data_IF_212563550361
#
_entry.id   IF_212563550361
#
_cell.length_a   1.000
_cell.length_b   1.000
_cell.length_c   1.000
_cell.angle_alpha   90.00
_cell.angle_beta   90.00
_cell.angle_gamma   90.00
#
_symmetry.space_group_name_H-M   'P 1'
#
loop_
_entity.id
_entity.type
_entity.pdbx_description
1 polymer ?
#
# COMPACT_ATOMS: atom_id res chain seq x y z
N UNK A 1 15.25 -19.41 41.90
CA UNK A 1 15.19 -18.66 40.86
C UNK A 1 15.29 -18.51 39.37
N UNK A 2 15.42 -20.31 38.79
CA UNK A 2 15.35 -20.77 37.64
C UNK A 2 14.07 -21.02 37.32
N UNK A 3 12.98 -21.65 37.86
CA UNK A 3 11.86 -22.08 38.31
C UNK A 3 10.95 -21.10 38.43
N UNK A 4 11.00 -19.67 38.52
CA UNK A 4 10.17 -18.70 38.73
C UNK A 4 10.17 -17.52 37.12
N UNK A 5 11.85 -18.02 36.63
CA UNK A 5 12.05 -17.26 35.20
C UNK A 5 11.55 -18.23 33.89
N UNK A 6 11.16 -19.72 33.94
CA UNK A 6 10.24 -20.32 33.20
C UNK A 6 9.38 -20.26 33.44
N UNK A 7 8.37 -20.35 34.60
CA UNK A 7 7.18 -19.52 34.48
C UNK A 7 6.92 -18.21 33.95
N UNK A 8 7.71 -16.90 34.41
CA UNK A 8 7.16 -16.00 33.25
C UNK A 8 7.52 -16.13 32.08
N UNK A 9 8.28 -17.04 31.44
CA UNK A 9 8.51 -16.91 29.80
C UNK A 9 7.04 -17.80 29.68
N UNK A 10 6.90 -18.55 30.24
CA UNK A 10 5.50 -19.78 29.82
C UNK A 10 4.38 -18.70 29.60
N UNK A 11 4.32 -17.82 30.83
CA UNK A 11 3.08 -16.91 30.96
C UNK A 11 3.02 -16.29 29.83
N UNK A 12 4.43 -15.09 29.11
CA UNK A 12 4.26 -14.65 28.76
C UNK A 12 3.80 -15.17 27.27
N UNK A 13 4.54 -16.30 26.91
CA UNK A 13 4.00 -17.05 25.18
C UNK A 13 2.93 -18.07 25.30
N UNK A 14 2.07 -17.99 26.27
CA UNK A 14 0.81 -18.58 26.72
C UNK A 14 -0.34 -17.09 25.98
N UNK A 15 0.03 -15.85 26.57
CA UNK A 15 -0.41 -14.73 26.44
C UNK A 15 -0.96 -14.00 25.28
N UNK A 16 0.17 -14.54 24.55
CA UNK A 16 0.89 -14.22 23.07
C UNK A 16 0.30 -15.37 22.22
N UNK A 17 0.13 -16.61 22.30
CA UNK A 17 -1.01 -17.75 21.34
C UNK A 17 -2.28 -17.12 21.88
N UNK A 18 -2.82 -16.81 23.18
CA UNK A 18 -4.16 -16.61 22.95
C UNK A 18 -4.29 -15.35 22.60
N UNK A 19 -3.61 -14.04 21.90
CA UNK A 19 -4.44 -13.20 21.64
C UNK A 19 -4.22 -13.71 19.82
N UNK A 20 -3.47 -14.18 19.10
CA UNK A 20 -3.52 -15.21 17.67
C UNK A 20 -4.58 -15.74 17.60
N UNK A 21 -5.33 -16.58 18.49
CA UNK A 21 -6.43 -17.38 18.59
C UNK A 21 -7.82 -16.96 18.65
N UNK A 22 -7.74 -15.66 18.87
CA UNK A 22 -9.12 -15.12 19.15
C UNK A 22 -9.58 -14.38 18.04
N UNK A 23 -9.08 -14.44 17.24
CA UNK A 23 -9.42 -13.67 15.62
C UNK A 23 -9.90 -15.07 14.75
N UNK A 24 -10.39 -15.95 14.87
CA UNK A 24 -10.36 -16.85 13.97
C UNK A 24 -12.25 -17.64 14.20
N UNK A 25 -12.97 -17.06 14.88
CA UNK A 25 -14.21 -17.24 15.63
C UNK A 25 -15.16 -16.25 15.45
N UNK A 26 -15.13 -15.97 14.27
CA UNK A 26 -16.39 -14.70 13.96
C UNK A 26 -16.78 -14.92 13.00
N UNK A 27 -16.80 -15.94 12.26
CA UNK A 27 -17.89 -16.23 10.80
C UNK A 27 -18.56 -17.44 10.96
N UNK A 28 -19.97 -16.90 12.16
CA UNK A 28 -20.80 -18.30 12.22
C UNK A 28 -22.31 -17.74 12.50
N UNK A 29 -22.27 -16.51 11.73
CA UNK A 29 -23.51 -15.82 12.01
C UNK A 29 -24.92 -15.93 10.69
N UNK A 30 -25.58 -17.05 11.68
CA UNK A 30 -26.92 -17.25 11.23
C UNK A 30 -27.09 -18.06 9.50
N UNK A 31 -27.29 -18.65 9.36
CA UNK A 31 -28.41 -19.54 7.98
C UNK A 31 -29.77 -19.30 8.85
N UNK A 32 -30.12 -18.18 8.13
CA UNK A 32 -31.73 -18.23 8.38
C UNK A 32 -32.88 -18.07 7.07
N UNK A 33 -32.77 -18.82 6.76
CA UNK A 33 -34.09 -19.25 5.57
C UNK A 33 -35.21 -18.25 5.66
N UNK A 34 -34.59 -17.17 4.56
CA UNK A 34 -35.99 -16.02 4.02
C UNK A 34 -36.09 -15.77 3.22
N UNK A 35 -36.79 -15.67 2.09
CA UNK A 35 -37.33 -14.83 1.27
C UNK A 35 -37.61 -13.34 1.25
N UNK A 36 -35.91 -12.80 1.11
CA UNK A 36 -35.97 -11.31 0.99
C UNK A 36 -35.62 -10.82 0.24
N UNK A 37 -35.74 -10.23 -0.75
CA UNK A 37 -35.54 -9.29 -1.65
C UNK A 37 -34.52 -8.54 -1.18
N UNK A 38 -32.97 -8.74 -1.75
CA UNK A 38 -31.79 -7.81 -1.19
C UNK A 38 -31.74 -7.21 -2.05
N UNK A 39 -32.05 -5.66 -1.21
CA UNK A 39 -31.88 -4.65 -1.67
C UNK A 39 -30.49 -4.51 -2.37
N UNK A 40 -30.11 -4.25 -3.11
CA UNK A 40 -28.69 -3.68 -4.04
C UNK A 40 -27.57 -3.14 -3.07
N UNK A 41 -26.98 -3.66 -2.09
CA UNK A 41 -26.25 -2.59 -1.24
C UNK A 41 -25.24 -2.63 -2.00
N UNK A 42 -24.39 -0.97 -1.14
CA UNK A 42 -22.82 -0.98 -1.95
C UNK A 42 -22.33 -2.44 -1.80
N UNK A 43 -21.92 -3.03 -2.98
CA UNK A 43 -21.29 -4.55 -2.77
C UNK A 43 -19.51 -3.93 -2.57
N UNK A 44 -18.84 -3.83 -1.33
CA UNK A 44 -17.77 -3.52 -0.87
C UNK A 44 -16.68 -4.42 -1.66
N UNK A 45 -16.20 -4.61 -2.81
CA UNK A 45 -15.02 -5.43 -3.82
C UNK A 45 -13.34 -4.33 -3.62
N UNK A 46 -12.71 -4.97 -2.75
CA UNK A 46 -10.82 -4.92 -2.48
C UNK A 46 -10.82 -5.58 -4.19
N UNK A 47 -10.00 -5.04 -4.64
CA UNK A 47 -8.55 -5.83 -5.27
C UNK A 47 -7.63 -5.63 -4.86
N UNK A 48 -6.85 -6.64 -5.15
CA UNK A 48 -5.31 -7.04 -4.81
C UNK A 48 -4.10 -7.27 -6.19
N UNK A 49 -3.62 -7.24 -5.98
CA UNK A 49 -2.25 -7.07 -6.70
C UNK A 49 -0.86 -7.07 -6.73
N UNK A 50 0.17 -7.57 -7.24
CA UNK A 50 1.77 -7.61 -6.84
C UNK A 50 2.47 -6.49 -7.98
N UNK A 51 3.08 -5.73 -7.24
CA UNK A 51 4.06 -5.37 -7.62
C UNK A 51 5.44 -6.47 -7.57
N UNK A 52 6.11 -6.17 -8.66
CA UNK A 52 7.31 -7.49 -8.99
C UNK A 52 8.12 -7.05 -10.08
N UNK A 53 8.27 -5.56 -10.26
CA UNK A 53 8.88 -4.93 -11.33
C UNK A 53 10.59 -4.83 -11.54
N UNK A 54 10.89 -5.29 -9.86
CA UNK A 54 11.98 -5.45 -9.84
C UNK A 54 12.78 -6.56 -8.98
N UNK A 55 13.67 -6.74 -7.57
CA UNK A 55 13.81 -7.70 -6.96
C UNK A 55 13.07 -7.65 -5.67
N UNK A 56 12.08 -6.52 -5.91
CA UNK A 56 10.90 -6.68 -4.60
C UNK A 56 9.56 -7.67 -5.20
N UNK A 57 9.58 -8.42 -4.18
CA UNK A 57 7.71 -9.19 -4.65
C UNK A 57 6.88 -8.34 -3.51
N UNK A 58 5.99 -7.57 -3.87
CA UNK A 58 5.16 -6.98 -3.08
C UNK A 58 3.54 -7.34 -2.95
N UNK A 59 2.57 -7.57 -2.10
CA UNK A 59 1.36 -7.82 -2.04
C UNK A 59 0.48 -6.91 -1.51
N UNK A 60 -0.15 -5.78 -2.38
CA UNK A 60 -0.62 -4.64 -1.92
C UNK A 60 -2.78 -5.04 -2.61
N UNK A 61 -3.10 -3.92 -2.22
CA UNK A 61 -4.79 -3.72 -2.13
C UNK A 61 -4.67 -2.42 -2.58
N UNK A 62 -5.79 -2.37 -3.70
CA UNK A 62 -6.18 -0.66 -4.03
C UNK A 62 -7.22 0.06 -2.83
N UNK A 63 -6.99 -0.52 -1.17
CA UNK A 63 -7.94 0.78 -0.63
C UNK A 63 -6.90 0.83 0.37
N UNK A 64 -5.44 1.19 -0.04
CA UNK A 64 -5.13 2.17 1.42
C UNK A 64 -3.60 1.12 1.69
N UNK A 65 -3.39 -0.35 2.03
CA UNK A 65 -2.82 -1.61 2.02
C UNK A 65 -1.43 -1.53 0.71
N UNK A 66 -0.59 -0.79 1.32
CA UNK A 66 0.64 -0.76 -0.09
C UNK A 66 1.25 -1.81 0.43
N UNK A 67 1.61 -2.37 1.85
CA UNK A 67 1.61 -3.74 1.72
C UNK A 67 0.96 -4.20 2.57
N UNK A 68 0.65 -5.68 1.92
CA UNK A 68 -0.57 -6.34 2.75
C UNK A 68 -0.52 -7.92 3.05
N UNK A 69 -0.09 -7.94 4.42
CA UNK A 69 -0.25 -9.39 4.60
C UNK A 69 -1.70 -10.01 5.06
N UNK A 70 -2.53 -9.13 4.48
CA UNK A 70 -4.05 -9.63 4.11
C UNK A 70 -4.27 -10.86 3.70
N UNK A 71 -3.62 -10.55 1.94
CA UNK A 71 -4.03 -11.78 1.15
C UNK A 71 -3.65 -12.77 1.48
N UNK A 72 -1.97 -12.92 1.49
CA UNK A 72 -1.60 -14.62 2.05
C UNK A 72 -1.76 -14.62 3.47
N UNK A 73 -1.93 -14.10 4.57
CA UNK A 73 -2.00 -14.26 6.02
C UNK A 73 -0.21 -14.34 6.75
N UNK A 74 0.55 -14.23 5.79
CA UNK A 74 2.33 -13.54 5.62
C UNK A 74 2.36 -12.43 5.32
N UNK A 75 3.77 -12.22 5.41
CA UNK A 75 4.19 -10.43 5.58
C UNK A 75 4.24 -10.46 3.91
N UNK A 76 3.83 -9.29 3.84
CA UNK A 76 3.01 -8.45 2.39
C UNK A 76 4.84 -7.86 1.37
N UNK A 77 5.73 -8.37 1.87
CA UNK A 77 6.87 -7.71 1.43
C UNK A 77 7.89 -8.85 1.34
N UNK A 78 8.70 -9.31 -0.05
CA UNK A 78 9.66 -10.27 -0.20
C UNK A 78 10.61 -9.55 -0.21
N UNK A 79 12.08 -9.67 0.12
CA UNK A 79 13.38 -9.22 -0.91
C UNK A 79 14.34 -10.42 -0.15
N UNK A 80 15.08 -10.64 -1.13
CA UNK A 80 15.20 -10.57 -2.79
C UNK A 80 13.84 -11.56 -3.25
N UNK A 81 13.17 -10.90 -4.26
CA UNK A 81 12.21 -11.71 -4.76
C UNK A 81 12.10 -13.02 -5.29
N UNK A 82 11.79 -14.11 -4.85
CA UNK A 82 12.17 -15.93 -5.03
C UNK A 82 12.75 -15.98 -4.00
N UNK A 83 13.11 -15.23 -2.98
CA UNK A 83 13.99 -16.12 -2.13
C UNK A 83 13.29 -16.72 -0.70
N UNK A 84 11.82 -16.24 -0.84
CA UNK A 84 11.43 -16.75 0.60
C UNK A 84 11.68 -16.27 1.77
N UNK A 85 12.18 -14.59 1.89
CA UNK A 85 13.06 -13.46 2.80
C UNK A 85 12.12 -12.94 2.89
N UNK A 86 11.09 -12.43 4.03
CA UNK A 86 10.47 -11.51 3.66
C UNK A 86 11.10 -10.30 5.06
N UNK A 87 10.65 -8.84 4.33
CA UNK A 87 10.88 -7.62 4.76
C UNK A 87 10.22 -6.84 5.22
N UNK A 88 8.94 -6.93 4.91
CA UNK A 88 7.69 -5.84 5.50
C UNK A 88 6.79 -6.55 5.70
N UNK A 89 6.07 -7.08 6.80
CA UNK A 89 4.75 -7.50 7.02
C UNK A 89 3.51 -6.74 6.26
N UNK A 90 3.20 -5.49 7.10
CA UNK A 90 2.02 -4.74 6.12
C UNK A 90 2.61 -3.14 6.73
N UNK A 91 2.31 -2.53 5.84
CA UNK A 91 2.22 -0.71 5.43
C UNK A 91 1.07 -0.42 4.50
N UNK A 92 0.81 1.05 5.10
CA UNK A 92 -0.19 1.71 4.90
C UNK A 92 -0.47 3.54 4.85
N UNK A 93 -0.90 3.77 3.79
CA UNK A 93 -1.47 4.89 3.77
C UNK A 93 -1.56 5.91 5.18
N UNK A 94 -1.14 7.23 5.68
CA UNK A 94 -2.16 7.68 6.98
C UNK A 94 -2.48 8.76 6.63
N UNK A 95 -3.03 9.30 6.60
CA UNK A 95 -3.90 11.53 6.53
C UNK A 95 -4.66 10.83 7.44
N UNK A 96 -4.49 12.90 8.56
CA UNK A 96 -4.95 13.15 9.19
C UNK A 96 -4.87 14.52 9.06
N UNK A 97 -6.28 15.40 9.41
CA UNK A 97 -6.30 16.64 9.23
C UNK A 97 -7.37 16.92 9.67
N UNK A 98 -7.48 18.27 10.04
CA UNK A 98 -8.89 19.19 10.54
C UNK A 98 -9.91 19.10 9.75
N UNK A 99 -11.16 18.97 9.97
CA UNK A 99 -13.14 19.40 8.95
C UNK A 99 -13.31 19.89 9.51
N UNK A 100 -13.47 21.13 9.19
CA UNK A 100 -14.46 21.83 10.40
C UNK A 100 -14.15 22.20 11.46
N UNK A 101 -12.90 22.07 12.12
CA UNK A 101 -12.11 21.90 13.15
C UNK A 101 -12.13 20.74 14.11
N UNK A 102 -12.83 19.43 13.62
CA UNK A 102 -12.70 18.20 14.19
C UNK A 102 -11.64 17.49 13.29
N UNK A 103 -10.70 16.88 14.48
CA UNK A 103 -9.64 15.57 13.94
C UNK A 103 -10.56 14.73 13.04
N UNK A 104 -9.87 14.59 11.79
CA UNK A 104 -10.35 13.48 11.28
C UNK A 104 -8.99 12.29 10.43
N UNK A 105 -9.40 11.07 10.24
CA UNK A 105 -8.41 10.42 9.87
C UNK A 105 -8.70 9.40 8.69
N UNK A 106 -8.07 8.54 7.68
CA UNK A 106 -8.29 7.83 6.84
C UNK A 106 -6.67 6.91 6.62
N UNK A 107 -6.74 5.29 7.46
CA UNK A 107 -5.72 5.29 7.33
C UNK A 107 -5.40 3.38 6.64
N UNK A 108 -4.35 3.34 6.54
CA UNK A 108 -4.02 1.86 6.33
C UNK A 108 -3.03 1.28 7.83
N UNK A 109 -3.98 0.76 8.45
CA UNK A 109 -2.83 -0.08 9.48
C UNK A 109 -3.51 -1.59 9.86
N UNK A 110 -3.05 -2.41 9.26
CA UNK A 110 -3.40 -3.81 9.02
C UNK A 110 -4.75 -4.07 8.68
N UNK A 111 -5.37 -2.91 8.44
CA UNK A 111 -6.40 -3.27 7.37
C UNK A 111 -6.90 -1.80 7.16
N UNK A 112 -7.81 -1.61 5.95
CA UNK A 112 -7.68 -0.10 4.93
C UNK A 112 -9.05 0.39 5.84
N UNK A 113 -8.87 1.92 5.73
CA UNK A 113 -10.37 2.81 5.89
C UNK A 113 -10.50 3.18 4.73
N UNK A 114 -9.78 3.07 3.51
CA UNK A 114 -10.14 3.55 2.10
C UNK A 114 -10.80 2.33 1.75
N UNK A 115 -11.69 2.89 0.11
CA UNK A 115 -12.35 1.86 -0.53
C UNK A 115 -11.99 1.94 -1.99
N UNK A 116 -12.23 1.53 -2.48
CA UNK A 116 -11.81 1.71 -4.32
C UNK A 116 -12.73 2.40 -4.89
N UNK A 117 -11.94 2.97 -5.65
CA UNK A 117 -12.81 3.85 -6.70
C UNK A 117 -12.68 5.54 -6.17
N UNK A 118 -13.25 6.53 -7.31
CA UNK A 118 -13.44 7.53 -7.28
C UNK A 118 -14.36 7.87 -6.09
N UNK A 119 -14.32 9.25 -5.43
CA UNK A 119 -15.39 9.88 -4.62
C UNK A 119 -16.93 9.47 -4.56
N UNK A 120 -17.66 8.94 -3.90
CA UNK A 120 -19.10 9.00 -4.15
C UNK A 120 -19.41 7.91 -5.49
N UNK A 121 -18.39 7.26 -5.99
CA UNK A 121 -18.83 5.80 -7.05
C UNK A 121 -18.92 4.75 -6.48
N UNK A 122 -19.38 3.75 -7.07
CA UNK A 122 -20.05 2.11 -6.68
C UNK A 122 -18.88 1.25 -6.14
N UNK A 123 -18.43 1.03 -4.66
CA UNK A 123 -17.17 0.72 -4.16
C UNK A 123 -17.05 -0.70 -4.87
N UNK A 124 -18.52 -1.28 -5.26
CA UNK A 124 -17.60 -2.67 -5.46
C UNK A 124 -17.70 -2.72 -7.42
N UNK A 125 -17.73 -1.61 -8.33
CA UNK A 125 -17.59 -1.33 -9.82
C UNK A 125 -16.50 -2.58 -10.18
N UNK A 126 -16.49 -2.90 -11.27
CA UNK A 126 -15.35 -3.54 -11.82
C UNK A 126 -13.75 -2.83 -12.01
N UNK A 127 -14.48 -1.88 -12.35
CA UNK A 127 -13.19 -1.02 -13.09
C UNK A 127 -12.61 -0.36 -11.90
N UNK A 128 -12.86 -0.40 -11.02
CA UNK A 128 -11.72 -0.01 -9.61
C UNK A 128 -11.09 -0.68 -9.28
N UNK A 129 -10.27 -1.51 -10.32
CA UNK A 129 -9.39 -2.56 -9.95
C UNK A 129 -8.15 -1.80 -9.69
N UNK A 130 -6.62 -2.60 -9.78
CA UNK A 130 -5.42 -2.00 -9.55
C UNK A 130 -5.35 -2.36 -11.63
N UNK A 131 -4.75 -1.47 -11.77
CA UNK A 131 -4.35 -1.76 -13.29
C UNK A 131 -3.06 -1.75 -13.52
N UNK A 132 -2.22 -2.56 -13.90
CA UNK A 132 -0.98 -3.52 -13.35
C UNK A 132 -0.12 -3.32 -15.21
N UNK A 133 0.88 -2.16 -15.46
CA UNK A 133 1.11 -2.30 -17.07
C UNK A 133 2.94 -2.64 -16.86
N UNK A 134 3.16 -3.10 -17.66
CA UNK A 134 4.65 -3.52 -17.95
C UNK A 134 5.28 -2.73 -19.15
N UNK A 135 6.66 -2.40 -18.88
CA UNK A 135 6.69 -1.78 -20.22
C UNK A 135 7.51 -2.19 -21.43
N UNK A 136 7.39 -4.01 -21.15
CA UNK A 136 7.05 -4.30 -21.93
C UNK A 136 6.14 -5.00 -22.66
N UNK A 137 5.31 -4.82 -22.10
CA UNK A 137 4.12 -4.44 -22.94
C UNK A 137 4.08 -3.75 -24.57
N UNK A 138 4.87 -2.71 -24.26
CA UNK A 138 5.16 -2.39 -26.07
C UNK A 138 5.13 -3.13 -26.66
N UNK A 139 5.73 -3.90 -26.83
CA UNK A 139 6.47 -5.32 -27.20
C UNK A 139 5.34 -5.92 -28.27
N UNK A 140 4.22 -6.62 -27.22
CA UNK A 140 2.92 -7.05 -27.31
C UNK A 140 1.76 -6.54 -26.91
N UNK A 141 1.34 -4.86 -27.43
CA UNK A 141 0.12 -4.36 -26.29
C UNK A 141 -0.84 -4.88 -26.19
N UNK A 142 -1.23 -5.97 -27.11
CA UNK A 142 -2.56 -6.71 -27.02
C UNK A 142 -2.71 -7.94 -25.77
N UNK A 143 -1.45 -8.41 -25.65
CA UNK A 143 -1.36 -9.57 -24.27
C UNK A 143 -1.69 -8.95 -23.25
N UNK A 144 -1.78 -7.41 -22.73
CA UNK A 144 -2.10 -6.63 -21.26
C UNK A 144 -3.56 -6.20 -21.89
N UNK A 145 -4.58 -6.77 -21.01
CA UNK A 145 -5.71 -6.53 -21.02
C UNK A 145 -5.95 -5.06 -20.04
N UNK A 146 -4.61 -4.55 -19.23
CA UNK A 146 -4.96 -3.17 -18.59
C UNK A 146 -3.82 -2.20 -19.35
N UNK A 147 -2.71 -2.45 -20.09
CA UNK A 147 -2.98 -1.24 -21.35
C UNK A 147 -3.65 -1.28 -22.14
N UNK A 148 -4.63 -2.17 -22.85
CA UNK A 148 -5.82 -1.70 -23.73
C UNK A 148 -7.02 -0.97 -23.10
N UNK A 149 -6.82 -1.32 -21.86
CA UNK A 149 -8.01 -0.33 -21.16
C UNK A 149 -7.93 0.53 -19.75
N UNK A 150 -6.37 1.27 -19.91
CA UNK A 150 -6.08 1.78 -18.97
C UNK A 150 -7.04 3.23 -18.80
N UNK A 151 -7.12 3.43 -17.70
CA UNK A 151 -8.16 4.09 -17.46
C UNK A 151 -8.36 5.91 -16.91
N UNK A 152 -8.48 6.34 -18.50
CA UNK A 152 -7.49 7.25 -18.80
C UNK A 152 -8.67 8.63 -18.44
N UNK A 153 -9.97 8.08 -18.19
CA UNK A 153 -11.67 8.51 -17.56
C UNK A 153 -11.47 8.77 -16.64
N UNK A 154 -10.39 7.99 -15.36
CA UNK A 154 -10.22 8.10 -14.10
C UNK A 154 -9.08 8.61 -13.69
N UNK A 155 -8.59 9.66 -14.65
CA UNK A 155 -7.13 10.21 -14.91
C UNK A 155 -5.78 9.28 -14.44
N UNK A 156 -5.73 8.01 -14.91
CA UNK A 156 -4.61 7.93 -15.14
C UNK A 156 -3.90 8.54 -16.25
N UNK A 157 -2.37 8.55 -16.12
CA UNK A 157 -1.46 9.15 -16.80
C UNK A 157 -0.93 8.57 -18.12
N UNK A 158 -1.28 8.82 -19.34
CA UNK A 158 -0.85 8.54 -20.98
C UNK A 158 -0.04 8.95 -21.78
N UNK A 159 0.64 8.88 -22.30
CA UNK A 159 1.29 9.44 -23.19
C UNK A 159 0.48 10.02 -24.76
N UNK A 160 -0.20 10.55 -24.82
CA UNK A 160 -1.43 11.11 -25.88
C UNK A 160 -0.61 11.85 -27.29
N UNK A 161 -0.26 10.78 -28.27
CA UNK A 161 0.89 10.53 -29.31
C UNK A 161 0.15 11.42 -30.19
N UNK A 162 -0.66 11.30 -30.56
CA UNK A 162 -1.78 11.76 -31.70
C UNK A 162 -2.39 13.74 -31.51
N UNK A 163 -2.29 13.66 -30.16
CA UNK A 163 -2.74 15.04 -29.75
C UNK A 163 -4.08 15.41 -29.58
N UNK A 164 -5.16 14.27 -29.59
CA UNK A 164 -6.60 13.72 -29.48
C UNK A 164 -7.62 14.34 -28.52
N UNK A 165 -6.77 13.84 -27.41
CA UNK A 165 -7.26 13.67 -26.39
C UNK A 165 -8.53 12.65 -25.83
N UNK A 166 -8.12 11.73 -26.97
CA UNK A 166 -8.67 10.28 -26.41
C UNK A 166 -7.39 9.46 -26.23
N UNK A 167 -7.77 8.17 -25.16
CA UNK A 167 -6.79 7.12 -25.04
C UNK A 167 -6.87 5.91 -26.33
N UNK A 168 -6.44 5.64 -27.61
CA UNK A 168 -6.23 5.33 -28.85
C UNK A 168 -5.07 4.17 -28.80
N UNK A 169 -5.22 3.31 -28.11
CA UNK A 169 -3.85 2.52 -27.74
C UNK A 169 -3.33 1.45 -28.85
N UNK A 170 -2.05 1.64 -28.66
CA UNK A 170 -1.06 0.69 -29.59
C UNK A 170 -1.69 -0.88 -29.42
N UNK A 171 -1.47 -1.76 -30.44
CA UNK A 171 -1.10 -1.32 -31.88
C UNK A 171 -2.43 -0.46 -33.16
N UNK A 172 -3.52 -0.92 -32.40
CA UNK A 172 -4.07 -0.19 -33.43
C UNK A 172 -4.41 1.72 -33.61
N UNK A 173 -4.11 2.13 -32.16
CA UNK A 173 -3.70 3.55 -32.53
C UNK A 173 -2.17 3.69 -32.02
N UNK A 174 -1.82 4.79 -31.56
CA UNK A 174 -0.76 5.43 -31.07
C UNK A 174 -0.29 5.55 -29.82
N UNK A 175 -1.75 5.55 -28.71
CA UNK A 175 -0.98 6.20 -27.15
C UNK A 175 -0.49 4.90 -26.50
N UNK A 176 -0.26 5.26 -25.38
CA UNK A 176 0.06 4.24 -24.07
C UNK A 176 0.54 4.77 -23.21
N UNK A 177 0.29 4.10 -21.72
CA UNK A 177 0.70 4.13 -20.52
C UNK A 177 1.79 5.22 -19.98
N UNK A 178 1.71 5.95 -19.32
CA UNK A 178 2.92 6.65 -18.95
C UNK A 178 4.07 5.74 -18.04
N UNK A 179 4.68 5.27 -18.72
CA UNK A 179 6.08 4.29 -17.69
C UNK A 179 6.91 4.90 -17.16
N UNK A 180 6.82 5.43 -15.83
CA UNK A 180 7.40 6.14 -14.83
C UNK A 180 8.56 4.91 -14.52
N UNK A 181 8.65 3.57 -14.93
CA UNK A 181 9.38 2.34 -14.85
C UNK A 181 9.64 1.42 -15.49
N UNK A 182 9.92 -0.12 -15.02
CA UNK A 182 9.81 -1.22 -15.85
C UNK A 182 8.51 -1.50 -15.40
N UNK A 183 7.62 -1.35 -14.62
CA UNK A 183 5.78 -1.66 -14.12
C UNK A 183 5.42 -1.05 -13.31
N UNK A 184 4.56 -0.19 -13.89
CA UNK A 184 3.88 0.88 -13.43
C UNK A 184 2.72 -0.10 -12.77
N UNK A 185 1.66 -0.09 -11.42
CA UNK A 185 0.59 -0.02 -10.86
C UNK A 185 -0.13 1.24 -10.35
N UNK A 186 -1.47 1.63 -11.08
CA UNK A 186 -2.37 2.89 -10.89
C UNK A 186 -3.51 2.56 -10.56
N UNK A 187 -4.67 2.96 -9.71
CA UNK A 187 -5.76 2.95 -9.01
C UNK A 187 -6.12 4.69 -8.44
N UNK A 188 -7.38 4.36 -8.07
CA UNK A 188 -8.25 5.18 -7.67
C UNK A 188 -8.68 4.96 -6.09
N UNK A 189 -8.81 5.42 -4.96
CA UNK A 189 -9.33 4.91 -3.80
C UNK A 189 -9.51 6.24 -3.04
N UNK A 190 -10.93 6.17 -2.29
CA UNK A 190 -11.38 7.32 -1.10
C UNK A 190 -11.46 6.85 0.02
N UNK A 191 -12.18 7.59 1.06
CA UNK A 191 -12.15 7.41 2.74
C UNK A 191 -13.78 7.52 2.88
N UNK A 192 -14.66 7.76 2.17
CA UNK A 192 -15.69 8.16 2.03
C UNK A 192 -16.54 7.11 2.92
N UNK A 193 -16.96 6.13 2.92
CA UNK A 193 -16.55 5.21 3.92
C UNK A 193 -17.11 5.13 5.18
N UNK A 194 -17.76 5.68 5.63
CA UNK A 194 -17.88 5.71 7.25
C UNK A 194 -17.74 4.33 8.19
N UNK A 195 -18.00 2.72 7.68
CA UNK A 195 -18.09 2.07 8.05
C UNK A 195 -16.85 1.25 7.99
N UNK A 196 -15.98 1.85 7.31
CA UNK A 196 -14.30 1.45 7.45
C UNK A 196 -13.36 2.55 8.48
N UNK A 197 -14.11 3.46 8.95
CA UNK A 197 -13.22 4.02 9.64
C UNK A 197 -13.35 3.52 11.20
N UNK A 198 -12.79 2.51 11.71
CA UNK A 198 -12.42 1.66 12.49
C UNK A 198 -11.19 1.72 13.56
N UNK A 199 -10.80 2.37 12.93
CA UNK A 199 -9.22 2.39 13.28
C UNK A 199 -9.33 3.32 14.95
N UNK A 200 -8.92 4.70 14.50
CA UNK A 200 -9.60 5.91 15.26
C UNK A 200 -11.18 6.18 15.36
N UNK A 201 -11.97 5.41 14.85
CA UNK A 201 -13.75 5.80 14.54
C UNK A 201 -13.68 7.20 14.19
N UNK A 202 -13.05 8.34 13.76
CA UNK A 202 -12.98 9.19 12.95
C UNK A 202 -14.54 9.21 11.75
N UNK A 203 -14.77 10.51 11.60
CA UNK A 203 -15.45 10.44 10.33
C UNK A 203 -14.73 10.78 9.40
N UNK A 204 -14.89 10.17 8.18
CA UNK A 204 -14.36 10.44 6.30
C UNK A 204 -14.14 11.98 6.11
N UNK A 205 -12.53 12.00 6.42
CA UNK A 205 -12.31 13.64 5.75
C UNK A 205 -12.65 13.94 4.51
N UNK A 206 -12.78 13.38 3.02
CA UNK A 206 -13.26 13.51 2.02
C UNK A 206 -12.87 13.90 1.31
N UNK A 207 -11.81 12.63 1.32
CA UNK A 207 -10.83 12.95 0.24
C UNK A 207 -10.88 11.86 -1.11
N UNK A 208 -10.52 11.66 -1.88
CA UNK A 208 -9.75 10.68 -3.23
C UNK A 208 -8.49 10.88 -3.33
N UNK A 209 -7.79 9.51 -3.37
CA UNK A 209 -6.18 9.43 -3.29
C UNK A 209 -6.34 8.33 -4.66
N UNK A 210 -5.46 9.15 -5.76
CA UNK A 210 -5.15 8.76 -6.53
C UNK A 210 -3.80 8.03 -6.80
N UNK A 211 -3.02 6.64 -6.67
CA UNK A 211 -2.24 6.63 -6.62
C UNK A 211 -1.22 5.93 -7.70
N UNK A 212 -0.23 5.93 -8.22
CA UNK A 212 0.99 5.23 -8.56
C UNK A 212 1.99 4.48 -7.97
N UNK A 213 2.56 3.33 -8.45
CA UNK A 213 3.46 2.38 -7.62
C UNK A 213 3.98 1.93 -9.15
N UNK A 214 5.67 2.24 -8.75
CA UNK A 214 6.71 2.33 -9.87
C UNK A 214 7.96 1.23 -9.36
N UNK A 215 8.93 0.83 -10.03
CA UNK A 215 10.19 0.24 -10.04
C UNK A 215 10.51 -0.23 -11.50
N UNK A 216 12.36 -0.21 -11.10
CA UNK A 216 13.57 -0.35 -12.06
C UNK A 216 13.98 -1.85 -12.08
N UNK A 217 13.84 -2.33 -13.06
CA UNK A 217 13.93 -3.71 -13.47
C UNK A 217 15.98 -3.48 -13.59
N UNK A 218 16.66 -3.04 -12.43
CA UNK A 218 17.91 -2.55 -12.64
C UNK A 218 19.32 -3.59 -11.51
N UNK A 219 20.42 -3.52 -12.10
CA UNK A 219 21.05 -3.98 -11.50
C UNK A 219 22.18 -3.40 -10.48
N UNK A 220 21.99 -1.83 -10.71
CA UNK A 220 21.86 -1.14 -9.02
C UNK A 220 21.09 -0.76 -8.19
N UNK A 221 20.83 0.13 -7.59
CA UNK A 221 20.11 0.26 -6.08
C UNK A 221 18.66 0.49 -6.30
N UNK A 222 18.18 1.01 -7.53
CA UNK A 222 16.67 1.01 -7.80
C UNK A 222 16.08 -0.37 -8.35
N UNK A 223 17.13 -0.92 -8.65
CA UNK A 223 16.32 -2.62 -8.28
C UNK A 223 16.04 -3.24 -7.59
N UNK A 224 16.19 -2.31 -6.07
CA UNK A 224 15.84 -2.46 -4.63
C UNK A 224 15.01 -1.38 -4.38
N UNK A 225 14.39 -0.79 -4.97
CA UNK A 225 13.46 0.36 -4.08
C UNK A 225 11.91 0.04 -5.59
N UNK A 226 11.03 0.54 -4.26
CA UNK A 226 9.10 0.37 -4.60
C UNK A 226 8.95 1.85 -4.34
N UNK A 227 8.60 2.67 -5.93
CA UNK A 227 8.04 4.15 -4.87
C UNK A 227 7.10 4.05 -5.32
N UNK A 228 6.26 4.87 -4.59
CA UNK A 228 4.55 5.36 -4.51
C UNK A 228 4.51 6.69 -4.10
N UNK A 229 3.29 7.14 -5.71
CA UNK A 229 3.19 8.66 -5.49
C UNK A 229 1.44 8.72 -4.80
N UNK A 230 1.25 9.55 -4.68
CA UNK A 230 -0.29 9.94 -4.36
C UNK A 230 -0.49 10.86 -4.45
N UNK A 231 -1.46 11.62 -5.37
CA UNK A 231 -2.84 12.81 -5.76
C UNK A 231 -3.93 12.75 -4.89
N UNK A 232 -3.68 13.41 -3.98
CA UNK A 232 -4.88 13.77 -2.91
C UNK A 232 -5.47 14.69 -3.38
N UNK A 233 -7.09 14.76 -3.46
CA UNK A 233 -8.28 15.43 -3.94
C UNK A 233 -8.87 15.88 -3.11
N UNK A 234 -8.93 17.15 -2.65
CA UNK A 234 -10.55 16.86 -1.63
C UNK A 234 -11.53 17.25 -2.54
N UNK A 235 -12.66 16.00 -1.84
CA UNK A 235 -13.89 15.94 -2.52
C UNK A 235 -14.79 16.23 -1.74
N UNK A 236 -14.65 16.35 -0.02
CA UNK A 236 -15.31 16.38 0.84
C UNK A 236 -15.92 17.66 0.86
N UNK A 237 -15.73 18.64 0.00
CA UNK A 237 -16.58 20.12 0.12
C UNK A 237 -16.38 21.36 1.34
N UNK A 238 -15.21 20.11 2.23
CA UNK A 238 -14.78 21.38 3.43
C UNK A 238 -13.26 21.48 3.36
N UNK A 239 -12.73 22.57 3.44
CA UNK A 239 -11.64 22.52 4.13
C UNK A 239 -10.83 21.43 5.27
N UNK A 240 -9.87 20.87 4.66
CA UNK A 240 -9.05 19.97 5.92
C UNK A 240 -7.94 20.60 5.75
N UNK A 241 -7.83 21.31 6.66
CA UNK A 241 -6.76 22.18 7.58
C UNK A 241 -5.60 21.56 8.08
N UNK A 242 -4.53 22.00 8.71
CA UNK A 242 -3.43 20.62 9.45
C UNK A 242 -3.36 19.70 9.20
N UNK A 243 -3.16 19.07 7.29
CA UNK A 243 -2.94 18.02 6.73
C UNK A 243 -1.90 17.80 7.29
N UNK A 244 -1.73 15.72 7.73
CA UNK A 244 -0.37 15.52 8.09
C UNK A 244 -0.36 14.22 7.23
N UNK A 245 0.62 13.56 6.16
CA UNK A 245 0.64 12.64 5.40
C UNK A 245 1.49 11.95 6.55
N UNK A 246 1.53 10.11 6.29
CA UNK A 246 2.38 9.53 6.84
C UNK A 246 2.21 8.05 6.06
N UNK A 247 3.36 7.42 6.31
CA UNK A 247 3.21 5.96 5.86
C UNK A 247 3.54 5.25 7.67
N UNK A 248 2.44 4.41 7.53
CA UNK A 248 2.80 3.10 8.91
C UNK A 248 3.31 2.14 8.23
N UNK A 249 4.26 1.78 8.85
CA UNK A 249 5.02 0.72 8.42
C UNK A 249 4.94 -0.58 9.91
N UNK A 250 5.04 -1.95 9.53
CA UNK A 250 5.25 -2.87 10.45
C UNK A 250 6.32 -4.14 9.76
N UNK A 251 7.68 -3.63 9.63
CA UNK A 251 8.77 -3.87 8.68
C UNK A 251 9.14 -5.44 9.82
N UNK A 252 8.58 -6.64 9.24
CA UNK A 252 9.18 -7.52 9.34
C UNK A 252 10.27 -8.37 8.92
N UNK A 253 11.23 -8.11 9.26
CA UNK A 253 13.06 -7.81 8.96
C UNK A 253 13.63 -9.57 8.68
N UNK A 254 12.74 -10.39 8.18
CA UNK A 254 13.10 -11.81 8.84
C UNK A 254 12.23 -11.86 10.07
N UNK A 255 13.12 -12.53 11.45
CA UNK A 255 12.77 -12.38 12.62
C UNK A 255 12.68 -11.68 12.99
N UNK A 256 10.96 -10.45 12.99
CA UNK A 256 10.59 -9.49 13.55
C UNK A 256 10.56 -9.88 14.77
N UNK A 257 11.37 -10.69 15.59
CA UNK A 257 11.52 -10.51 16.91
C UNK A 257 12.41 -9.74 17.35
N UNK A 258 13.49 -9.45 17.08
CA UNK A 258 14.82 -9.08 16.79
C UNK A 258 15.05 -7.78 15.45
N UNK A 259 13.88 -7.28 15.29
CA UNK A 259 14.04 -6.11 14.27
C UNK A 259 14.22 -4.80 15.92
N UNK A 260 14.90 -3.90 14.83
CA UNK A 260 15.04 -2.48 15.67
C UNK A 260 14.37 -1.24 14.36
N UNK A 261 13.79 -0.38 15.12
CA UNK A 261 13.71 0.65 14.26
C UNK A 261 14.37 2.27 14.58
N UNK A 262 14.96 2.83 13.73
CA UNK A 262 15.49 4.29 13.76
C UNK A 262 15.12 5.50 12.72
N UNK A 263 15.72 6.54 13.09
CA UNK A 263 15.53 7.50 11.52
C UNK A 263 16.76 8.50 11.94
N UNK A 264 17.19 8.95 10.42
CA UNK A 264 18.03 9.65 10.39
C UNK A 264 17.69 10.71 10.02
N UNK A 265 17.94 12.22 10.62
CA UNK A 265 17.04 12.94 10.18
C UNK A 265 17.63 14.11 9.51
N UNK A 266 19.02 13.85 9.12
CA UNK A 266 19.85 14.33 8.00
C UNK A 266 19.51 13.57 6.87
N UNK A 267 18.96 12.57 6.43
CA UNK A 267 18.62 11.97 5.35
C UNK A 267 17.16 12.01 5.19
N UNK A 268 16.61 12.36 6.16
CA UNK A 268 14.97 12.57 6.16
C UNK A 268 14.28 10.63 6.31
N UNK A 269 14.81 10.08 6.58
CA UNK A 269 15.11 8.56 6.31
C UNK A 269 14.21 7.51 7.90
N UNK A 270 13.27 7.41 7.64
CA UNK A 270 12.46 5.93 8.59
C UNK A 270 13.53 5.02 8.05
N UNK A 271 13.99 3.58 9.24
CA UNK A 271 14.54 2.62 8.75
C UNK A 271 14.24 1.03 10.27
N UNK A 272 14.42 0.32 9.23
CA UNK A 272 14.57 -1.25 10.43
C UNK A 272 15.31 -1.89 9.78
N UNK A 273 15.99 -2.27 10.98
CA UNK A 273 17.73 -3.16 11.09
C UNK A 273 17.49 -3.85 12.06
N UNK A 274 18.69 -5.26 11.69
CA UNK A 274 18.92 -5.85 13.20
C UNK A 274 20.24 -5.10 13.60
N UNK A 275 20.29 -5.57 14.84
CA UNK A 275 21.39 -5.86 15.80
C UNK A 275 21.99 -7.19 15.36
N UNK A 276 22.73 -7.62 14.90
CA UNK A 276 23.44 -8.87 14.52
C UNK A 276 22.92 -9.58 13.37
N UNK A 277 23.17 -10.92 13.89
CA UNK A 277 22.36 -12.46 12.94
C UNK A 277 20.95 -12.62 13.04
N UNK A 278 20.30 -12.37 11.76
CA UNK A 278 18.40 -12.95 11.90
C UNK A 278 18.58 -14.54 11.48
N UNK A 279 17.53 -14.61 11.54
CA UNK A 279 17.72 -16.08 11.70
C UNK A 279 17.46 -16.24 10.56
N UNK A 280 16.71 -16.08 9.27
CA UNK A 280 16.31 -16.19 7.99
C UNK A 280 17.53 -15.38 6.83
N UNK A 281 18.00 -14.18 7.22
CA UNK A 281 19.05 -13.58 6.37
C UNK A 281 20.53 -14.13 6.92
N UNK A 282 20.61 -14.48 8.13
CA UNK A 282 22.01 -14.16 8.65
C UNK A 282 22.79 -13.29 8.96
N UNK A 283 24.27 -13.12 8.75
CA UNK A 283 24.70 -12.54 9.43
C UNK A 283 24.71 -11.17 8.92
N UNK A 284 24.18 -10.83 7.50
CA UNK A 284 24.40 -9.92 6.55
C UNK A 284 23.03 -9.65 6.33
N UNK A 285 21.90 -9.29 7.18
CA UNK A 285 20.92 -8.96 7.05
C UNK A 285 20.29 -7.68 6.70
N UNK A 286 19.62 -7.15 5.83
CA UNK A 286 19.49 -6.43 4.97
C UNK A 286 18.51 -4.99 6.23
N UNK A 287 18.72 -3.69 5.67
CA UNK A 287 17.98 -2.77 5.95
C UNK A 287 16.86 -2.56 5.03
N UNK A 288 15.60 -1.87 5.91
CA UNK A 288 14.44 -0.86 5.03
C UNK A 288 14.42 0.44 5.03
N UNK A 289 14.74 0.44 4.02
CA UNK A 289 14.23 2.36 4.60
C UNK A 289 13.21 2.96 3.91
N UNK A 290 12.56 3.74 4.66
CA UNK A 290 11.06 4.54 3.77
C UNK A 290 11.64 6.29 3.89
N UNK A 291 11.09 7.01 3.03
CA UNK A 291 12.24 8.02 2.68
C UNK A 291 10.13 9.03 1.70
N UNK A 292 10.60 10.05 2.33
CA UNK A 292 9.59 10.87 1.39
C UNK A 292 10.58 12.20 0.45
N UNK A 293 10.25 12.08 -0.67
CA UNK A 293 11.15 12.54 -1.76
C UNK A 293 10.39 14.29 -2.25
N UNK A 294 9.24 13.95 -1.93
CA UNK A 294 8.41 15.17 -2.13
C UNK A 294 7.10 15.55 -1.05
N UNK A 295 7.19 16.66 -0.16
CA UNK A 295 5.83 16.54 0.33
C UNK A 295 5.38 17.55 -0.77
N UNK A 296 3.63 17.99 -0.14
CA UNK A 296 2.91 18.61 -0.59
C UNK A 296 3.61 19.99 -1.36
N UNK A 297 3.37 20.27 -3.07
CA UNK A 297 3.69 21.10 -3.80
C UNK A 297 2.61 22.25 -3.60
N UNK A 298 1.91 22.56 -3.17
CA UNK A 298 1.25 23.76 -3.11
C UNK A 298 0.26 24.14 -2.02
N UNK A 299 -0.37 24.88 -1.18
CA UNK A 299 -1.27 25.57 -0.94
C UNK A 299 -2.60 25.20 -2.33
N UNK A 300 -3.40 24.15 -2.63
CA UNK A 300 -3.90 24.41 -3.55
C UNK A 300 -5.16 22.98 -3.55
N UNK A 301 -6.14 23.00 -4.07
CA UNK A 301 -6.92 21.61 -3.74
C UNK A 301 -6.85 20.35 -4.13
N UNK A 302 -5.15 20.36 -4.36
CA UNK A 302 -4.85 19.25 -5.12
C UNK A 302 -3.22 19.04 -4.15
N UNK A 303 -2.92 17.61 -3.48
CA UNK A 303 -1.62 17.67 -3.11
C UNK A 303 -0.80 15.91 -4.04
N UNK A 304 0.11 16.45 -4.08
CA UNK A 304 0.62 15.23 -4.76
C UNK A 304 2.17 14.69 -3.41
N UNK A 305 2.09 13.58 -3.61
CA UNK A 305 2.78 13.16 -2.41
C UNK A 305 4.09 11.87 -3.32
N UNK A 306 5.07 12.40 -2.70
CA UNK A 306 6.02 10.47 -3.44
C UNK A 306 6.87 10.23 -2.36
N UNK A 307 6.42 9.13 -1.97
CA UNK A 307 7.24 7.69 -1.19
C UNK A 307 7.83 7.06 -1.48
N UNK A 308 9.42 6.82 -1.23
CA UNK A 308 10.27 5.70 -1.62
C UNK A 308 10.11 4.56 -0.39
N UNK A 309 10.03 3.37 -0.86
CA UNK A 309 10.41 2.12 0.27
C UNK A 309 11.20 1.40 -0.58
N UNK A 310 12.67 1.67 -0.02
CA UNK A 310 14.13 1.39 -0.27
C UNK A 310 14.94 0.29 0.22
N UNK A 311 15.28 -0.51 -0.35
CA UNK A 311 15.95 -1.83 0.76
C UNK A 311 17.30 -1.32 -0.06
N UNK A 312 18.08 -1.55 0.95
CA UNK A 312 19.72 -1.67 0.89
C UNK A 312 20.92 -2.74 1.42
N UNK A 313 21.52 -3.54 0.54
CA UNK A 313 21.59 -4.16 1.25
C UNK A 313 23.36 -4.22 2.15
N UNK A 314 23.73 -2.81 1.79
CA UNK A 314 25.00 -2.44 2.00
C UNK A 314 24.88 -1.12 3.59
N UNK A 315 23.80 -1.24 3.85
CA UNK A 315 23.67 -0.57 5.15
C UNK A 315 24.40 -0.79 6.53
N UNK A 316 25.76 -0.77 6.82
CA UNK A 316 26.57 -0.98 8.04
C UNK A 316 26.22 -0.05 8.99
N UNK A 317 25.44 0.43 9.54
CA UNK A 317 25.36 1.53 10.11
C UNK A 317 26.38 1.22 11.91
N UNK A 318 27.61 1.59 11.06
CA UNK A 318 28.61 1.45 12.19
C UNK A 318 28.61 2.77 13.11
N UNK A 319 28.88 2.69 14.60
CA UNK A 319 28.82 3.58 15.66
C UNK A 319 29.22 4.79 15.39
#
# INVERSE_FOLDING_TARGET
MREYLIMNQIRNTLLFVLFVSILTTGLEAARKTGSGKVLPGIRYKADSGKFDGNRIANDLENNGMLVSHRITGHSGMEWPKGSHKYINFASGLWIAGKVGGDIRTAVGEYGPEFVAGPWGSDQGASEHQLYIVNKSDLADPLASDDFQNWPTDLGAPYVDVDGNGSYDPLPNGSDHPEFLGDQVIWWVMNDGSQAQHSIFNTLPIGIEVQMTIWGYDRPDAFGDMMFVKGLLINKGGVDVDSTIIGLWADPDLGYAGDDFVGCDTTLSLGYCYNDGSDSDYGVDAPAIGYDFFQGPIVPSAEIQLMLLVGISPDIKIWK
#
